data_IF_006620300292
#
_entry.id   IF_006620300292
#
_cell.length_a   1.000
_cell.length_b   1.000
_cell.length_c   1.000
_cell.angle_alpha   90.00
_cell.angle_beta   90.00
_cell.angle_gamma   90.00
#
_symmetry.space_group_name_H-M   'P 1'
#
loop_
_entity.id
_entity.type
_entity.pdbx_description
1 polymer ?
#
# COMPACT_ATOMS: atom_id res chain seq x y z
N UNK A 1 18.22 0.47 19.72
CA UNK A 1 16.81 -1.20 19.71
C UNK A 1 15.67 -0.31 19.90
N UNK A 2 15.17 0.18 20.91
CA UNK A 2 13.99 0.81 21.54
C UNK A 2 13.34 1.44 20.35
N UNK A 3 13.39 2.14 19.52
CA UNK A 3 13.13 2.52 18.76
C UNK A 3 12.31 1.92 17.29
N UNK A 4 13.35 0.67 16.90
CA UNK A 4 13.03 -0.50 15.76
C UNK A 4 11.92 -1.10 16.47
N UNK A 5 12.32 -1.28 17.56
CA UNK A 5 10.78 -2.34 18.70
C UNK A 5 9.73 -1.64 18.63
N UNK A 6 9.77 -0.37 18.90
CA UNK A 6 8.61 0.77 18.86
C UNK A 6 7.91 0.77 17.58
N UNK A 7 8.87 0.85 16.79
CA UNK A 7 8.42 1.00 15.16
C UNK A 7 7.50 -0.26 14.73
N UNK A 8 7.70 -1.35 14.91
CA UNK A 8 7.54 -2.98 14.93
C UNK A 8 5.96 -2.94 15.52
N UNK A 9 6.24 -2.63 16.71
CA UNK A 9 4.59 -2.19 17.45
C UNK A 9 3.33 -1.41 16.82
N UNK A 10 3.93 -0.72 16.27
CA UNK A 10 3.01 0.62 15.99
C UNK A 10 2.68 0.10 14.18
N UNK A 11 3.54 -0.64 13.77
CA UNK A 11 3.63 -1.33 12.45
C UNK A 11 2.71 -1.95 12.53
N UNK A 12 2.71 -3.49 13.36
CA UNK A 12 1.71 -4.45 13.78
C UNK A 12 0.38 -3.67 14.25
N UNK A 13 0.41 -2.62 14.86
CA UNK A 13 -1.18 -2.02 15.44
C UNK A 13 -1.89 -1.88 13.60
N UNK A 14 -0.97 -0.87 13.07
CA UNK A 14 -1.52 -0.38 11.56
C UNK A 14 -2.07 -1.63 10.96
N UNK A 15 -1.05 -2.39 10.81
CA UNK A 15 -1.37 -4.04 10.08
C UNK A 15 -2.55 -4.55 10.38
N UNK A 16 -3.01 -4.90 12.10
CA UNK A 16 -4.20 -5.29 12.46
C UNK A 16 -5.49 -4.86 11.90
N UNK A 17 -5.45 -4.02 10.95
CA UNK A 17 -6.70 -3.45 10.62
C UNK A 17 -6.69 -4.68 9.12
N UNK A 18 -5.55 -5.49 8.66
CA UNK A 18 -6.23 -6.63 7.98
C UNK A 18 -7.23 -7.39 8.45
N UNK A 19 -6.90 -7.91 9.68
CA UNK A 19 -7.80 -8.84 10.63
C UNK A 19 -9.02 -8.06 10.85
N UNK A 20 -9.67 -7.29 11.16
CA UNK A 20 -10.63 -6.49 11.63
C UNK A 20 -11.46 -6.06 10.61
N UNK A 21 -12.56 -6.63 10.16
CA UNK A 21 -13.34 -6.19 8.85
C UNK A 21 -14.74 -5.31 9.44
N UNK A 22 -14.15 -4.55 10.78
CA UNK A 22 -15.29 -3.62 11.98
C UNK A 22 -14.65 -2.44 12.49
N UNK A 23 -13.32 -2.02 12.23
CA UNK A 23 -13.04 -0.99 12.92
C UNK A 23 -14.34 -0.05 12.31
N UNK A 24 -14.26 0.73 13.66
CA UNK A 24 -14.50 2.06 13.57
C UNK A 24 -13.84 2.96 13.20
N UNK A 25 -14.55 4.28 12.48
CA UNK A 25 -14.18 5.37 11.65
C UNK A 25 -12.64 6.08 12.58
N UNK A 26 -13.17 6.22 13.91
CA UNK A 26 -12.38 6.38 14.99
C UNK A 26 -11.01 5.74 15.04
N UNK A 27 -11.12 4.25 14.83
CA UNK A 27 -10.16 3.16 14.98
C UNK A 27 -9.06 3.56 14.12
N UNK A 28 -9.54 4.31 12.85
CA UNK A 28 -9.28 4.31 11.10
C UNK A 28 -8.18 5.07 11.16
N UNK A 29 -8.24 6.60 12.07
CA UNK A 29 -7.66 7.60 12.12
C UNK A 29 -6.24 7.02 12.88
N UNK A 30 -6.33 6.21 14.32
CA UNK A 30 -5.64 5.83 14.77
C UNK A 30 -4.41 4.94 14.13
N UNK A 31 -4.95 4.00 13.04
CA UNK A 31 -4.06 3.36 12.48
C UNK A 31 -3.02 4.09 11.20
N UNK A 32 -3.66 5.42 10.78
CA UNK A 32 -3.63 5.72 9.68
C UNK A 32 -2.10 6.24 10.49
N UNK A 33 -2.58 6.86 11.68
CA UNK A 33 -1.18 7.52 12.53
C UNK A 33 -0.27 7.24 13.20
N UNK A 34 -0.29 5.59 13.52
CA UNK A 34 0.09 4.69 14.03
C UNK A 34 1.15 4.31 12.60
N UNK A 35 0.59 3.63 11.35
CA UNK A 35 1.54 3.71 10.21
C UNK A 35 2.37 4.77 10.19
N UNK A 36 2.25 6.34 10.10
CA UNK A 36 3.42 7.41 9.80
C UNK A 36 4.02 7.32 10.89
N UNK A 37 4.06 7.22 12.04
CA UNK A 37 5.18 7.27 13.42
C UNK A 37 5.91 6.21 12.88
N UNK A 38 5.49 4.72 12.41
CA UNK A 38 6.14 3.72 12.34
C UNK A 38 7.29 4.12 11.21
N UNK A 39 6.67 4.88 9.66
CA UNK A 39 7.41 5.40 8.56
C UNK A 39 8.20 6.23 9.13
N UNK A 40 8.35 7.34 10.21
CA UNK A 40 8.98 8.38 10.66
C UNK A 40 10.58 7.67 11.14
N UNK A 41 10.03 6.57 12.09
CA UNK A 41 11.22 5.73 12.35
C UNK A 41 12.05 5.14 11.73
N UNK A 42 11.08 4.04 10.46
CA UNK A 42 11.66 3.61 9.93
C UNK A 42 12.52 4.20 8.25
N UNK A 43 12.53 5.53 8.48
CA UNK A 43 13.01 6.75 7.55
C UNK A 43 14.19 7.31 8.91
N UNK A 44 14.06 7.50 9.57
CA UNK A 44 15.18 7.62 10.59
C UNK A 44 16.05 6.36 10.71
N UNK A 45 15.62 5.07 10.84
CA UNK A 45 16.53 3.93 10.70
C UNK A 45 17.09 3.78 8.87
N UNK A 46 16.76 4.63 8.26
CA UNK A 46 16.88 4.00 6.94
C UNK A 46 16.37 2.09 6.21
N UNK A 47 15.44 1.37 7.20
CA UNK A 47 15.51 0.40 6.86
C UNK A 47 13.98 0.48 5.93
N UNK A 48 14.74 0.15 4.63
CA UNK A 48 13.91 0.29 3.55
C UNK A 48 12.64 -0.68 3.53
N UNK A 49 12.68 -2.26 4.25
CA UNK A 49 11.75 -2.58 4.16
C UNK A 49 10.82 -2.25 5.13
N UNK A 50 11.02 -1.58 6.59
CA UNK A 50 10.14 -0.85 7.38
C UNK A 50 9.41 0.06 6.57
N UNK A 51 10.02 1.01 6.22
CA UNK A 51 9.61 2.17 5.32
C UNK A 51 8.13 1.15 4.23
N UNK A 52 8.38 0.79 2.77
CA UNK A 52 7.85 -0.36 2.28
C UNK A 52 6.74 -0.75 3.47
N UNK A 53 6.89 -1.21 4.13
CA UNK A 53 5.22 -1.72 5.01
C UNK A 53 4.93 -0.90 5.68
N UNK A 54 5.59 0.45 6.21
CA UNK A 54 4.57 1.16 7.05
C UNK A 54 3.68 2.06 5.79
N UNK A 55 4.12 2.47 4.94
CA UNK A 55 3.55 3.07 3.57
C UNK A 55 2.36 2.27 2.47
N UNK A 56 2.79 1.02 2.65
CA UNK A 56 1.33 -0.05 2.34
C UNK A 56 0.54 0.07 3.56
N UNK A 57 0.62 -0.20 4.89
CA UNK A 57 -0.32 0.01 5.55
C UNK A 57 -1.30 1.41 5.85
N UNK A 58 -0.13 2.20 5.61
CA UNK A 58 -0.67 3.76 5.66
C UNK A 58 -1.82 3.77 4.25
N UNK A 59 -1.50 3.07 3.64
CA UNK A 59 -2.40 2.82 2.44
C UNK A 59 -3.52 2.30 2.61
N UNK A 60 -3.51 0.96 3.23
CA UNK A 60 -4.51 0.26 3.04
C UNK A 60 -5.43 0.70 4.25
N UNK A 61 -4.91 1.62 5.51
CA UNK A 61 -6.45 2.32 5.70
C UNK A 61 -6.56 3.08 5.02
N UNK A 62 -5.80 4.42 4.68
CA UNK A 62 -6.76 5.34 4.01
C UNK A 62 -7.90 4.92 2.76
N UNK A 63 -7.73 3.98 2.15
CA UNK A 63 -8.35 3.11 1.11
C UNK A 63 -9.68 2.73 2.00
N UNK A 64 -9.57 1.80 3.14
CA UNK A 64 -10.71 1.55 3.65
C UNK A 64 -11.97 3.05 4.60
N UNK A 65 -10.62 3.54 4.56
CA UNK A 65 -11.35 5.02 5.16
C UNK A 65 -12.56 5.83 3.98
N UNK A 66 -11.60 5.69 2.93
CA UNK A 66 -12.42 6.31 1.77
C UNK A 66 -13.47 5.11 1.43
N UNK A 67 -13.61 3.84 1.82
CA UNK A 67 -14.35 3.03 1.32
C UNK A 67 -16.23 3.19 1.94
N UNK A 68 -15.27 3.58 3.50
CA UNK A 68 -16.30 4.22 4.40
C UNK A 68 -17.77 5.44 4.33
N UNK A 69 -16.92 6.32 3.06
CA UNK A 69 -17.67 7.94 3.01
C UNK A 69 -19.00 7.47 2.28
N UNK A 70 -19.64 8.48 2.14
CA UNK A 70 -20.90 8.43 0.89
C UNK A 70 -20.35 8.36 -0.04
N UNK A 71 -19.30 9.26 -0.45
CA UNK A 71 -18.87 9.38 -1.53
C UNK A 71 -17.40 8.51 -1.27
N UNK A 72 -17.30 7.83 -2.40
CA UNK A 72 -15.49 7.03 -2.62
C UNK A 72 -14.79 7.84 -2.79
N UNK A 73 -13.91 8.37 -2.38
CA UNK A 73 -12.84 9.41 -2.36
C UNK A 73 -11.10 9.02 -1.37
N UNK A 74 -10.67 8.06 -2.48
CA UNK A 74 -9.23 7.64 -2.10
C UNK A 74 -7.66 8.67 -2.66
N UNK A 75 -8.29 9.97 -2.04
CA UNK A 75 -7.29 11.12 -2.67
C UNK A 75 -5.99 11.33 -2.15
N UNK A 76 -6.13 10.82 -0.97
CA UNK A 76 -4.87 11.02 0.18
C UNK A 76 -4.08 9.42 -0.11
N UNK A 77 -4.36 8.67 -0.05
CA UNK A 77 -3.99 7.14 -0.55
C UNK A 77 -3.37 7.42 -2.20
N UNK A 78 -4.13 8.34 -3.20
CA UNK A 78 -3.49 8.35 -4.35
C UNK A 78 -2.27 9.02 -3.75
N UNK A 79 -2.43 9.92 -3.54
CA UNK A 79 -1.30 11.37 -3.02
C UNK A 79 -0.33 10.59 -2.63
N UNK A 80 -0.30 9.52 -1.53
CA UNK A 80 0.77 8.92 -0.58
C UNK A 80 1.40 8.04 -1.63
N UNK A 81 0.67 6.91 -2.52
CA UNK A 81 1.14 5.99 -3.40
C UNK A 81 2.05 6.56 -4.48
N UNK A 82 1.11 7.82 -5.09
CA UNK A 82 1.83 8.33 -6.34
C UNK A 82 3.49 9.15 -5.79
N UNK A 83 3.43 9.97 -5.19
CA UNK A 83 4.41 10.60 -4.29
C UNK A 83 5.65 9.81 -3.84
N UNK A 84 5.43 8.17 -3.31
CA UNK A 84 6.43 7.22 -3.16
C UNK A 84 6.60 6.80 -4.28
N UNK A 85 5.42 6.64 -5.24
CA UNK A 85 6.55 5.92 -6.53
C UNK A 85 7.73 6.92 -7.29
N UNK A 86 7.36 7.84 -7.16
CA UNK A 86 7.97 9.01 -7.66
C UNK A 86 9.49 9.27 -7.00
N UNK A 87 9.13 9.05 -5.43
CA UNK A 87 10.41 9.05 -4.68
C UNK A 87 11.32 7.47 -4.74
N UNK A 88 10.70 6.66 -4.35
CA UNK A 88 11.47 5.22 -4.91
C UNK A 88 11.83 5.33 -6.71
N UNK A 89 11.61 5.58 -7.60
CA UNK A 89 11.97 5.63 -8.78
C UNK A 89 13.11 6.48 -8.80
N UNK A 90 12.71 7.64 -8.46
CA UNK A 90 14.50 8.21 -8.45
C UNK A 90 15.32 8.10 -7.41
N UNK A 91 15.18 7.09 -6.49
CA UNK A 91 16.22 6.39 -5.64
C UNK A 91 16.46 4.92 -6.23
N UNK A 92 15.63 4.63 -7.20
CA UNK A 92 16.07 3.41 -7.78
C UNK A 92 16.03 2.30 -7.14
N UNK A 93 15.24 2.41 -6.42
CA UNK A 93 14.54 1.26 -5.73
C UNK A 93 13.72 0.34 -5.69
N UNK A 94 13.89 -0.61 -6.49
CA UNK A 94 12.51 -1.57 -6.88
C UNK A 94 11.37 -2.05 -6.35
N UNK A 95 11.94 -2.32 -5.14
CA UNK A 95 11.03 -3.11 -4.55
C UNK A 95 9.84 -2.29 -4.01
N UNK A 96 10.52 -0.81 -3.36
CA UNK A 96 9.92 0.32 -3.22
C UNK A 96 8.40 0.45 -4.57
N UNK A 97 8.88 0.55 -5.24
CA UNK A 97 8.26 1.23 -6.93
C UNK A 97 7.34 -0.02 -7.05
N UNK A 98 7.78 -1.31 -6.76
CA UNK A 98 6.62 -2.51 -7.17
C UNK A 98 5.72 -2.37 -5.66
N UNK A 99 5.76 -1.96 -4.72
CA UNK A 99 5.20 -1.80 -3.70
C UNK A 99 3.83 -0.76 -4.26
N UNK A 100 4.69 0.07 -4.01
CA UNK A 100 3.66 1.41 -4.89
C UNK A 100 3.18 1.39 -6.06
N UNK A 101 3.26 0.61 -7.00
CA UNK A 101 2.70 -0.11 -8.08
C UNK A 101 1.05 -0.81 -7.84
N UNK A 102 1.48 -1.67 -7.09
CA UNK A 102 0.57 -2.30 -6.03
C UNK A 102 -0.27 -1.98 -5.28
N UNK A 103 0.09 -0.82 -4.66
CA UNK A 103 -0.42 -0.23 -4.00
C UNK A 103 -1.77 0.89 -4.51
N UNK A 104 -1.57 1.20 -5.81
CA UNK A 104 -1.94 2.27 -6.74
C UNK A 104 -2.63 1.44 -7.50
N UNK A 105 -2.82 -0.10 -7.71
CA UNK A 105 -3.39 -0.74 -8.44
C UNK A 105 -4.68 -1.12 -7.51
N UNK A 106 -4.81 -1.35 -6.44
CA UNK A 106 -5.45 -1.91 -4.90
C UNK A 106 -6.59 -0.72 -4.86
N UNK A 107 -5.90 0.69 -5.13
CA UNK A 107 -6.66 2.01 -4.72
C UNK A 107 -7.79 2.01 -6.13
N UNK A 108 -7.41 1.34 -7.18
CA UNK A 108 -7.97 2.17 -8.60
C UNK A 108 -8.90 0.54 -9.13
N UNK A 109 -8.81 -0.39 -8.54
CA UNK A 109 -9.95 -1.48 -8.81
C UNK A 109 -10.80 -1.78 -8.41
N UNK A 110 -11.44 -0.97 -7.37
CA UNK A 110 -12.69 -1.41 -6.83
C UNK A 110 -13.20 0.39 -6.87
N UNK A 111 -14.80 0.68 -7.52
CA UNK A 111 -15.80 1.72 -7.20
C UNK A 111 -15.32 3.49 -7.90
N UNK A 112 -13.78 2.83 -8.96
CA UNK A 112 -13.84 4.14 -9.34
C UNK A 112 -14.09 4.01 -11.20
N UNK A 113 -14.81 2.93 -11.43
CA UNK A 113 -15.24 2.80 -12.94
C UNK A 113 -14.01 2.28 -14.23
N UNK A 114 -14.78 2.13 -14.79
CA UNK A 114 -14.10 0.88 -16.06
C UNK A 114 -12.21 1.57 -16.20
N UNK A 115 -12.39 2.45 -16.62
CA UNK A 115 -11.30 3.72 -16.97
C UNK A 115 -9.90 3.16 -16.21
N UNK A 116 -10.45 3.13 -14.76
CA UNK A 116 -9.36 3.18 -13.22
C UNK A 116 -8.89 1.59 -13.38
N UNK A 117 -10.01 0.89 -13.40
CA UNK A 117 -10.00 -0.92 -13.61
C UNK A 117 -8.73 -0.63 -14.67
N UNK A 118 -8.57 -0.43 -15.74
CA UNK A 118 -7.87 -0.26 -17.00
C UNK A 118 -6.54 0.01 -16.17
N UNK A 119 -6.30 1.31 -15.52
CA UNK A 119 -5.54 1.96 -15.44
C UNK A 119 -4.67 0.94 -13.79
N UNK A 120 -5.79 -0.04 -13.00
CA UNK A 120 -5.04 -0.87 -12.16
C UNK A 120 -4.60 -1.94 -12.81
N UNK A 121 -5.10 -2.76 -14.20
CA UNK A 121 -4.40 -3.55 -14.77
C UNK A 121 -3.26 -3.11 -15.15
N UNK A 122 -3.03 -2.12 -15.74
CA UNK A 122 -1.76 -1.81 -16.28
C UNK A 122 -0.42 -1.84 -15.28
N UNK A 123 -0.99 -1.09 -13.82
CA UNK A 123 0.02 -0.97 -12.84
C UNK A 123 0.44 -2.53 -12.23
N UNK A 124 -0.56 -3.40 -11.67
CA UNK A 124 -0.15 -4.47 -11.66
C UNK A 124 0.57 -5.51 -12.50
N UNK A 125 0.20 -5.45 -13.70
CA UNK A 125 1.10 -6.19 -14.80
C UNK A 125 2.45 -5.02 -14.92
N UNK A 126 2.44 -3.92 -14.51
CA UNK A 126 4.13 -3.26 -14.52
C UNK A 126 4.86 -4.18 -13.54
N UNK A 127 3.62 -4.19 -12.22
CA UNK A 127 4.39 -4.67 -10.98
C UNK A 127 4.77 -6.07 -11.37
N UNK A 128 4.10 -6.94 -12.05
CA UNK A 128 4.66 -8.44 -12.21
C UNK A 128 5.94 -8.57 -12.93
N UNK A 129 5.99 -7.42 -13.75
CA UNK A 129 6.93 -7.20 -14.75
C UNK A 129 8.26 -7.68 -14.54
N UNK A 130 8.70 -6.19 -13.50
CA UNK A 130 9.27 -6.33 -12.15
C UNK A 130 9.66 -7.22 -11.22
N UNK A 131 8.54 -7.72 -10.98
CA UNK A 131 8.61 -8.75 -9.80
C UNK A 131 10.11 -9.97 -10.34
N UNK A 132 9.28 -10.33 -11.49
CA UNK A 132 9.72 -11.44 -12.36
C UNK A 132 11.19 -11.36 -12.43
N UNK A 133 11.60 -10.19 -13.03
CA UNK A 133 13.28 -9.73 -13.15
C UNK A 133 13.91 -10.00 -11.65
N UNK A 134 13.49 -9.56 -10.42
CA UNK A 134 13.53 -10.18 -9.01
C UNK A 134 13.98 -11.30 -8.44
N UNK A 135 13.42 -11.88 -9.06
CA UNK A 135 13.79 -13.41 -8.59
C UNK A 135 13.15 -13.67 -6.89
N UNK A 136 12.29 -12.49 -6.52
CA UNK A 136 11.71 -12.34 -5.10
C UNK A 136 10.32 -13.20 -5.12
N UNK A 137 10.62 -14.66 -4.83
CA UNK A 137 9.18 -15.30 -4.65
C UNK A 137 7.76 -14.46 -3.63
N UNK A 138 8.10 -13.73 -2.69
CA UNK A 138 7.54 -13.56 -1.70
C UNK A 138 6.74 -12.44 -2.77
N UNK A 139 7.44 -11.62 -3.38
CA UNK A 139 6.82 -10.75 -3.88
C UNK A 139 6.03 -10.66 -5.27
N UNK A 140 6.88 -11.86 -6.00
CA UNK A 140 5.65 -12.39 -7.07
C UNK A 140 4.84 -12.81 -6.65
N UNK A 141 4.64 -13.78 -5.43
CA UNK A 141 3.31 -13.85 -4.97
C UNK A 141 2.28 -13.03 -4.79
N UNK A 142 2.75 -11.78 -3.94
CA UNK A 142 1.82 -10.49 -3.75
C UNK A 142 1.18 -9.67 -5.02
N UNK A 143 2.71 -9.84 -6.15
CA UNK A 143 2.29 -9.30 -7.28
C UNK A 143 0.99 -9.91 -8.49
N UNK A 144 1.14 -10.95 -8.03
CA UNK A 144 -0.38 -12.12 -8.63
C UNK A 144 -1.74 -12.10 -7.77
N UNK A 145 -1.32 -11.92 -6.44
CA UNK A 145 -2.37 -12.04 -6.00
C UNK A 145 -3.01 -10.08 -6.22
N UNK A 146 -2.77 -9.47 -5.85
CA UNK A 146 -2.83 -8.34 -6.67
C UNK A 146 -3.87 -8.30 -7.95
N UNK A 147 -3.08 -8.64 -9.32
CA UNK A 147 -3.18 -8.87 -10.65
C UNK A 147 -4.69 -9.65 -10.58
N UNK A 148 -4.51 -10.75 -9.95
CA UNK A 148 -5.84 -11.56 -9.87
C UNK A 148 -6.90 -10.68 -8.99
N UNK A 149 -7.17 -9.89 -8.34
CA UNK A 149 -7.73 -8.73 -7.62
C UNK A 149 -8.64 -8.29 -8.62
N UNK A 150 -7.29 -7.46 -9.38
CA UNK A 150 -7.57 -6.38 -10.53
C UNK A 150 -8.75 -7.25 -11.63
N UNK A 151 -7.81 -8.32 -12.13
CA UNK A 151 -9.25 -9.44 -12.77
C UNK A 151 -10.34 -9.51 -12.47
N UNK A 152 -10.54 -10.10 -11.20
CA UNK A 152 -12.21 -9.90 -10.58
C UNK A 152 -12.80 -9.19 -10.87
N UNK A 153 -12.19 -7.85 -10.76
CA UNK A 153 -13.04 -6.28 -11.14
C UNK A 153 -13.55 -5.88 -12.40
N UNK A 154 -12.67 -6.44 -12.91
CA UNK A 154 -12.72 -6.44 -14.66
C UNK A 154 -13.90 -7.05 -15.64
N UNK A 155 -13.94 -8.61 -14.88
CA UNK A 155 -14.81 -9.36 -15.45
C UNK A 155 -16.49 -8.89 -15.06
#
# INVERSE_FOLDING_TARGET
MAQAAEAAMLLEKAQSSFDQCLAKEEDLVELVQAAEKALTIYRELRDGAGIISALTAQIHCLITQAADEVEYNPSEALRVATEELEAFTAAGDRQGKIAMMLSLAEINMDRRGPARRDEALAMAKMAKALCTELDDRPLEARCAQVLAKVLIKIC
#
